data_IF_806299404646
#
_entry.id   IF_806299404646
#
_cell.length_a   1.000
_cell.length_b   1.000
_cell.length_c   1.000
_cell.angle_alpha   90.00
_cell.angle_beta   90.00
_cell.angle_gamma   90.00
#
_symmetry.space_group_name_H-M   'P 1'
#
loop_
_entity.id
_entity.type
_entity.pdbx_description
1 polymer ?
#
# COMPACT_ATOMS: atom_id res chain seq x y z
N UNK A 1 -4.06 -0.59 -11.77
CA UNK A 1 -5.68 0.18 -11.58
C UNK A 1 -5.96 -0.45 -10.50
N UNK A 2 -6.00 0.90 -9.36
CA UNK A 2 -6.72 0.56 -8.20
C UNK A 2 -7.37 -0.36 -7.16
N UNK A 3 -7.83 -1.18 -8.43
CA UNK A 3 -8.99 -2.27 -7.78
C UNK A 3 -7.94 -3.05 -7.52
N UNK A 4 -7.61 -3.20 -8.83
CA UNK A 4 -6.54 -4.57 -8.86
C UNK A 4 -5.35 -4.66 -8.01
N UNK A 5 -4.61 -2.81 -7.47
CA UNK A 5 -3.64 -2.88 -6.19
C UNK A 5 -4.04 -3.30 -5.02
N UNK A 6 -5.62 -3.20 -4.86
CA UNK A 6 -6.27 -3.66 -3.60
C UNK A 6 -6.15 -5.35 -3.37
N UNK A 7 -7.07 -5.61 -4.01
CA UNK A 7 -6.43 -6.85 -4.63
C UNK A 7 -5.26 -7.71 -4.21
N UNK A 8 -3.99 -7.44 -5.26
CA UNK A 8 -3.03 -7.52 -4.87
C UNK A 8 -2.38 -7.33 -2.80
N UNK A 9 -2.74 -5.69 -2.80
CA UNK A 9 -2.59 -5.24 -1.45
C UNK A 9 -3.03 -6.43 -0.44
N UNK A 10 -4.44 -6.91 -0.42
CA UNK A 10 -4.90 -8.04 0.29
C UNK A 10 -4.32 -9.41 0.64
N UNK A 11 -3.77 -9.87 -0.52
CA UNK A 11 -3.20 -10.55 -0.94
C UNK A 11 -1.67 -10.69 -0.04
N UNK A 12 -1.02 -9.92 -0.45
CA UNK A 12 0.61 -9.62 -0.24
C UNK A 12 0.90 -9.18 0.90
N UNK A 13 -0.29 -8.36 1.92
CA UNK A 13 0.11 -8.03 2.57
C UNK A 13 0.01 -8.44 3.94
N UNK A 14 -0.40 -9.72 4.23
CA UNK A 14 -0.72 -10.74 5.30
C UNK A 14 -1.51 -10.30 6.34
N UNK A 15 -2.62 -9.43 6.26
CA UNK A 15 -3.47 -8.41 6.83
C UNK A 15 -4.54 -9.68 6.86
N UNK A 16 -4.66 -10.40 7.55
CA UNK A 16 -6.07 -11.93 7.44
C UNK A 16 -7.59 -11.09 7.39
N UNK A 17 -7.57 -10.21 8.40
CA UNK A 17 -8.89 -9.02 8.45
C UNK A 17 -8.33 -7.44 8.87
N UNK A 18 -8.52 -6.89 7.22
CA UNK A 18 -8.31 -5.51 7.34
C UNK A 18 -9.75 -4.59 7.98
N UNK A 19 -9.48 -4.38 8.91
CA UNK A 19 -10.62 -3.32 9.72
C UNK A 19 -10.19 -2.08 9.03
N UNK A 20 -9.33 -1.73 9.00
CA UNK A 20 -8.60 -0.13 8.12
C UNK A 20 -8.28 -0.55 6.97
N UNK A 21 -8.18 0.25 5.82
CA UNK A 21 -8.00 0.47 4.55
C UNK A 21 -7.80 1.34 4.31
N UNK A 22 -6.54 2.25 3.83
CA UNK A 22 -6.22 3.40 3.04
C UNK A 22 -5.57 3.63 2.24
N UNK A 23 -6.14 4.48 1.40
CA UNK A 23 -5.08 4.96 -0.14
C UNK A 23 -4.45 6.80 0.07
N UNK A 24 -2.91 6.73 -0.16
CA UNK A 24 -2.66 7.76 0.07
C UNK A 24 -1.98 8.30 -1.69
N UNK A 25 -2.45 9.29 -1.88
CA UNK A 25 -1.48 9.36 -3.21
C UNK A 25 -0.49 9.96 -2.78
N UNK A 26 0.72 9.93 -3.83
CA UNK A 26 1.77 10.61 -3.67
C UNK A 26 2.62 11.52 -4.46
N UNK A 27 1.83 12.99 -3.80
CA UNK A 27 2.59 14.21 -4.86
C UNK A 27 4.07 14.20 -5.11
N UNK A 28 4.52 14.16 -6.72
CA UNK A 28 5.77 14.23 -6.81
C UNK A 28 6.70 15.31 -5.64
N UNK A 29 7.72 15.23 -5.36
CA UNK A 29 8.49 15.97 -5.10
C UNK A 29 9.88 16.13 -4.98
N UNK A 30 10.71 16.98 -5.61
CA UNK A 30 12.58 17.02 -6.21
C UNK A 30 12.87 17.18 -4.66
N UNK A 31 12.38 17.54 -3.40
CA UNK A 31 12.97 17.43 -1.86
C UNK A 31 13.21 16.65 -1.27
N UNK A 32 12.19 15.76 -1.76
CA UNK A 32 12.07 14.72 -0.57
C UNK A 32 12.64 13.19 -1.66
N UNK A 33 12.48 13.48 -3.37
CA UNK A 33 12.99 12.25 -4.23
C UNK A 33 11.66 11.70 -4.02
N UNK A 34 10.73 12.16 -3.58
CA UNK A 34 9.02 11.36 -4.06
C UNK A 34 8.43 11.04 -5.46
N UNK A 35 8.71 10.30 -5.85
CA UNK A 35 7.86 9.70 -7.35
C UNK A 35 6.56 10.12 -7.55
N UNK A 36 5.45 10.22 -8.26
CA UNK A 36 4.46 10.50 -8.20
C UNK A 36 3.32 8.65 -8.41
N UNK A 37 2.94 8.40 -7.48
CA UNK A 37 2.58 7.16 -7.07
C UNK A 37 1.14 7.32 -6.35
N UNK A 38 0.77 5.70 -5.50
CA UNK A 38 0.34 5.77 -4.33
C UNK A 38 0.66 4.93 -3.55
N UNK A 39 0.56 4.78 -2.26
CA UNK A 39 0.61 4.00 -1.44
C UNK A 39 -0.72 3.28 -0.52
N UNK A 40 -0.58 2.28 -0.64
CA UNK A 40 -2.09 1.39 -0.12
C UNK A 40 -1.69 0.80 1.55
N UNK A 41 -2.31 1.14 2.08
CA UNK A 41 -2.36 0.66 3.76
C UNK A 41 -3.27 -0.41 4.14
N UNK A 42 -3.06 -1.35 4.67
CA UNK A 42 -3.84 -2.20 5.50
C UNK A 42 -3.41 -2.35 6.66
N UNK A 43 -4.17 -2.48 7.91
CA UNK A 43 -4.14 -2.87 9.19
C UNK A 43 -5.49 -3.36 9.83
N UNK A 44 -5.08 -4.66 10.92
CA UNK A 44 -6.13 -5.28 11.75
C UNK A 44 -6.32 -4.33 12.76
N UNK A 45 -7.77 -4.98 13.53
CA UNK A 45 -8.09 -4.66 14.93
C UNK A 45 -6.86 -4.86 15.86
N UNK A 46 -5.84 -5.68 15.81
CA UNK A 46 -4.64 -6.05 16.48
C UNK A 46 -3.10 -5.03 16.54
N UNK A 47 -3.32 -4.15 15.29
CA UNK A 47 -2.23 -3.69 15.34
C UNK A 47 -1.17 -4.03 14.11
N UNK A 48 -2.10 -5.16 13.50
CA UNK A 48 -0.87 -5.94 12.58
C UNK A 48 -1.50 -4.63 11.09
N UNK A 49 -0.38 -4.87 10.13
CA UNK A 49 -0.32 -4.03 9.59
C UNK A 49 0.66 -3.79 8.45
N UNK A 50 0.13 -3.68 7.21
CA UNK A 50 1.61 -3.62 6.03
C UNK A 50 1.32 -2.48 4.86
N UNK A 51 1.63 -2.36 4.02
CA UNK A 51 1.92 -1.40 3.06
C UNK A 51 2.26 -1.67 1.69
N UNK A 52 1.46 -1.33 0.84
CA UNK A 52 1.87 -1.34 -0.92
C UNK A 52 1.87 -0.25 -1.84
N UNK A 53 3.42 -0.03 -2.15
CA UNK A 53 3.66 1.00 -3.09
C UNK A 53 3.43 1.24 -4.48
N UNK A 54 2.68 1.71 -5.16
CA UNK A 54 2.93 1.87 -7.02
C UNK A 54 3.03 2.47 -7.22
N UNK A 55 3.52 2.85 -8.80
CA UNK A 55 3.54 4.00 -9.58
C UNK A 55 2.13 4.14 -10.02
N UNK A 56 2.04 4.95 -11.15
CA UNK A 56 0.77 5.27 -11.61
C UNK A 56 0.05 3.98 -12.97
N UNK A 57 1.27 3.61 -12.85
CA UNK A 57 0.81 2.26 -14.10
C UNK A 57 0.25 1.29 -13.74
N UNK A 58 1.02 0.99 -12.40
CA UNK A 58 -0.22 0.32 -11.29
C UNK A 58 1.28 -0.62 -11.10
N UNK A 59 2.22 -0.43 -11.63
CA UNK A 59 3.57 -1.11 -11.49
C UNK A 59 4.14 -1.31 -9.55
N UNK A 60 4.37 -2.32 -8.72
CA UNK A 60 4.75 -2.04 -7.18
C UNK A 60 5.92 -1.71 -7.31
N UNK A 61 6.07 -0.95 -7.09
CA UNK A 61 7.92 -0.04 -6.21
C UNK A 61 8.02 -0.12 -4.76
N UNK A 62 7.22 -0.84 -3.88
CA UNK A 62 7.77 -0.93 -2.52
C UNK A 62 6.26 -1.84 -2.09
N UNK A 63 7.08 -3.16 -0.96
CA UNK A 63 6.15 -3.63 -0.40
C UNK A 63 6.72 -4.16 1.17
N UNK A 64 6.18 -4.04 1.95
CA UNK A 64 5.92 -4.06 3.39
C UNK A 64 4.63 -4.86 4.00
N UNK A 65 4.87 -6.51 4.36
CA UNK A 65 3.70 -7.06 4.22
C UNK A 65 3.92 -7.02 6.68
N UNK A 66 2.74 -6.98 7.02
CA UNK A 66 2.48 -7.47 8.10
C UNK A 66 3.48 -8.63 9.22
N UNK A 67 4.15 -8.38 9.83
CA UNK A 67 4.72 -8.62 10.72
C UNK A 67 3.82 -10.39 11.32
N UNK A 68 4.55 -11.29 11.67
CA UNK A 68 3.66 -12.60 11.85
C UNK A 68 4.10 -12.33 13.80
#
# INVERSE_FOLDING_TARGET
MIPALLERAHKDLNVMDPTSRYLVARVPSDTFDTPLGVGLYLSDEYGAGGYLDADPSGKVTGLMPAED
#
